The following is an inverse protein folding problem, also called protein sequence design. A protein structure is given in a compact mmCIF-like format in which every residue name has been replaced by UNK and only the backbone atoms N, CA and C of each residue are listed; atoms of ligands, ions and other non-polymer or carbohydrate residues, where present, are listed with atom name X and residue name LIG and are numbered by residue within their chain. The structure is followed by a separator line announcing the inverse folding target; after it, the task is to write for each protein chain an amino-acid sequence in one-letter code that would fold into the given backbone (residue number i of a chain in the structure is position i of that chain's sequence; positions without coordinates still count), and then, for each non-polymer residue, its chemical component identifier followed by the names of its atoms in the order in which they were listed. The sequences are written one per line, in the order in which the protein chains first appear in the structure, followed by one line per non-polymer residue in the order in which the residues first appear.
data_IF_597217768996
#
_entry.id   IF_597217768996
#
_cell.length_a   1.000
_cell.length_b   1.000
_cell.length_c   1.000
_cell.angle_alpha   90.00
_cell.angle_beta   90.00
_cell.angle_gamma   90.00
#
_symmetry.space_group_name_H-M   'P 1'
#
loop_
_entity.id
_entity.type
_entity.pdbx_description
1 polymer ?
#
# COMPACT_ATOMS: atom_id res chain seq x y z
N UNK A 1 -60.64 -37.53 14.02
CA UNK A 1 -59.81 -37.32 15.00
C UNK A 1 -58.55 -38.24 14.57
N UNK A 2 -57.23 -37.93 14.63
CA UNK A 2 -56.43 -36.40 15.26
C UNK A 2 -55.32 -36.37 14.81
N UNK A 3 -54.62 -35.56 13.26
CA UNK A 3 -53.73 -35.22 12.33
C UNK A 3 -53.09 -34.31 12.42
N UNK A 4 -53.32 -33.00 13.52
CA UNK A 4 -53.33 -31.69 12.87
C UNK A 4 -52.44 -30.91 14.05
N UNK A 5 -51.45 -31.81 14.96
CA UNK A 5 -50.86 -31.58 15.65
C UNK A 5 -48.94 -31.59 15.75
N UNK A 6 -48.76 -31.84 14.38
CA UNK A 6 -47.55 -32.10 14.63
C UNK A 6 -46.34 -31.08 13.29
N UNK A 7 -47.09 -30.53 12.85
CA UNK A 7 -46.43 -29.79 11.61
C UNK A 7 -45.57 -28.54 11.70
N UNK A 8 -46.31 -27.53 12.71
CA UNK A 8 -45.79 -26.03 13.23
C UNK A 8 -44.38 -25.90 13.70
N UNK A 9 -44.48 -27.15 15.13
CA UNK A 9 -43.12 -27.14 15.97
C UNK A 9 -42.04 -27.73 15.68
N UNK A 10 -42.18 -28.83 14.65
CA UNK A 10 -40.90 -29.27 14.02
C UNK A 10 -40.36 -28.83 12.96
N UNK A 11 -40.93 -28.05 12.12
CA UNK A 11 -40.75 -27.45 10.90
C UNK A 11 -39.68 -25.98 11.67
N UNK A 12 -40.32 -25.46 12.85
CA UNK A 12 -39.43 -24.74 13.72
C UNK A 12 -38.39 -25.11 13.84
N UNK A 13 -38.17 -26.07 14.57
CA UNK A 13 -36.77 -26.87 15.05
C UNK A 13 -36.23 -27.12 14.13
N UNK A 14 -36.35 -27.73 12.86
CA UNK A 14 -36.03 -27.70 11.86
C UNK A 14 -35.31 -26.02 11.47
N UNK A 15 -35.89 -25.09 11.37
CA UNK A 15 -35.48 -24.04 10.50
C UNK A 15 -34.11 -23.68 11.25
N UNK A 16 -34.91 -23.75 12.66
CA UNK A 16 -33.12 -22.80 13.54
C UNK A 16 -32.13 -24.01 13.73
N UNK A 17 -32.23 -25.71 13.79
CA UNK A 17 -31.16 -26.50 13.42
C UNK A 17 -30.50 -26.33 12.40
N UNK A 18 -30.79 -25.61 11.59
CA UNK A 18 -30.62 -25.79 9.94
C UNK A 18 -29.13 -24.06 9.61
N UNK A 19 -30.06 -23.34 10.97
CA UNK A 19 -29.49 -22.13 10.54
C UNK A 19 -28.07 -21.82 11.57
N UNK A 20 -28.29 -23.12 13.38
CA UNK A 20 -26.90 -22.98 14.10
C UNK A 20 -26.11 -24.28 13.10
N UNK A 21 -26.11 -25.22 12.62
CA UNK A 21 -25.54 -25.83 11.78
C UNK A 21 -24.84 -24.51 10.78
N UNK A 22 -25.24 -23.96 9.80
CA UNK A 22 -25.12 -22.98 8.96
C UNK A 22 -24.22 -21.86 9.81
N UNK A 23 -24.12 -21.27 10.78
CA UNK A 23 -22.89 -20.98 11.19
C UNK A 23 -22.35 -21.87 12.08
N UNK A 24 -22.39 -22.68 12.51
CA UNK A 24 -21.01 -23.22 13.14
C UNK A 24 -20.20 -23.83 11.89
N UNK A 25 -21.13 -24.19 10.70
CA UNK A 25 -19.71 -24.61 9.47
C UNK A 25 -19.45 -23.39 8.96
N UNK A 26 -19.93 -22.22 8.45
CA UNK A 26 -19.48 -20.99 8.43
C UNK A 26 -18.05 -20.54 9.18
N UNK A 27 -18.41 -20.83 10.86
CA UNK A 27 -16.91 -20.49 11.60
C UNK A 27 -16.01 -21.65 11.31
N UNK A 28 -16.33 -22.97 10.67
CA UNK A 28 -15.35 -24.06 11.04
C UNK A 28 -14.68 -24.09 9.23
N UNK A 29 -15.72 -23.89 8.45
CA UNK A 29 -15.34 -24.30 7.15
C UNK A 29 -16.07 -22.94 6.12
N UNK A 30 -16.15 -21.86 5.73
CA UNK A 30 -16.50 -20.86 5.63
C UNK A 30 -16.66 -20.81 3.82
N UNK A 31 -15.86 -21.06 3.68
CA UNK A 31 -16.32 -21.96 1.31
C UNK A 31 -16.82 -23.06 1.53
N UNK A 32 -17.50 -23.66 2.27
CA UNK A 32 -17.96 -25.05 2.20
C UNK A 32 -19.45 -25.03 1.23
N UNK A 33 -19.53 -25.40 0.48
CA UNK A 33 -20.72 -25.31 -0.51
C UNK A 33 -22.20 -25.60 0.49
N UNK A 34 -22.19 -26.08 1.83
CA UNK A 34 -23.52 -26.63 2.22
C UNK A 34 -23.51 -25.46 3.11
N UNK A 35 -23.08 -24.51 3.48
CA UNK A 35 -22.92 -23.24 4.37
C UNK A 35 -24.28 -22.72 3.66
N UNK A 36 -24.32 -22.54 1.91
CA UNK A 36 -25.36 -21.49 1.39
C UNK A 36 -26.37 -22.44 1.16
N UNK A 37 -26.11 -23.53 1.07
CA UNK A 37 -27.79 -24.71 1.29
C UNK A 37 -27.97 -24.73 2.48
N UNK A 38 -27.59 -24.51 3.64
CA UNK A 38 -28.63 -24.62 4.82
C UNK A 38 -29.11 -22.80 4.90
N UNK A 39 -28.33 -21.98 4.78
CA UNK A 39 -28.90 -20.66 4.98
C UNK A 39 -30.10 -20.63 4.07
N UNK A 40 -29.58 -21.05 2.81
CA UNK A 40 -31.07 -20.86 1.46
C UNK A 40 -32.21 -21.79 2.29
N UNK A 41 -32.32 -22.96 2.59
CA UNK A 41 -32.94 -23.71 2.89
C UNK A 41 -34.04 -23.10 4.11
N UNK A 42 -32.99 -21.98 5.47
CA UNK A 42 -34.10 -21.24 5.66
C UNK A 42 -34.57 -20.21 5.55
N UNK A 43 -34.17 -19.63 4.42
CA UNK A 43 -34.38 -18.62 3.39
C UNK A 43 -35.62 -18.89 2.85
N UNK A 44 -35.47 -20.08 2.39
CA UNK A 44 -37.01 -20.63 1.84
C UNK A 44 -38.36 -20.48 2.63
N UNK A 45 -38.00 -20.85 3.89
CA UNK A 45 -39.05 -21.03 5.37
C UNK A 45 -39.36 -19.51 5.39
N UNK A 46 -38.52 -19.15 5.87
CA UNK A 46 -38.60 -17.70 6.31
C UNK A 46 -37.36 -16.70 5.32
N UNK A 47 -38.46 -15.88 4.61
CA UNK A 47 -37.72 -15.12 3.27
C UNK A 47 -36.86 -14.15 4.08
N UNK A 48 -37.25 -12.97 5.15
CA UNK A 48 -36.67 -12.40 5.96
C UNK A 48 -36.38 -12.78 7.28
N UNK A 49 -35.72 -13.84 7.14
CA UNK A 49 -34.85 -14.19 8.46
C UNK A 49 -33.36 -13.83 8.26
N UNK A 50 -32.76 -12.43 8.48
CA UNK A 50 -31.61 -11.56 8.76
C UNK A 50 -30.42 -12.25 8.87
N UNK A 51 -30.78 -13.21 10.08
CA UNK A 51 -29.54 -13.98 10.61
C UNK A 51 -29.05 -15.20 9.50
N UNK A 52 -29.94 -15.75 8.39
CA UNK A 52 -29.65 -16.30 7.01
C UNK A 52 -28.95 -15.87 6.17
N UNK A 53 -29.28 -14.34 6.00
CA UNK A 53 -29.04 -13.64 5.30
C UNK A 53 -27.73 -13.19 5.40
N UNK A 54 -27.34 -12.96 6.92
CA UNK A 54 -25.88 -12.59 7.05
C UNK A 54 -25.03 -13.70 7.28
N UNK A 55 -25.32 -15.13 7.44
CA UNK A 55 -24.54 -16.01 6.61
C UNK A 55 -24.39 -15.97 5.31
N UNK A 56 -25.14 -15.85 4.32
CA UNK A 56 -24.85 -15.99 2.94
C UNK A 56 -24.14 -15.00 2.59
N UNK A 57 -24.00 -13.62 3.70
CA UNK A 57 -23.76 -12.35 3.01
C UNK A 57 -21.92 -13.26 3.77
N UNK A 58 -21.83 -13.51 4.79
CA UNK A 58 -20.07 -14.03 5.36
C UNK A 58 -19.46 -14.99 4.09
N UNK A 59 -20.54 -15.53 3.70
CA UNK A 59 -19.75 -16.82 2.66
C UNK A 59 -19.40 -16.05 1.47
N UNK A 60 -20.33 -15.35 1.01
CA UNK A 60 -20.24 -14.57 -0.50
C UNK A 60 -18.73 -13.95 0.22
N UNK A 61 -18.59 -13.34 0.92
CA UNK A 61 -17.72 -12.84 0.99
C UNK A 61 -15.92 -13.39 1.23
N UNK A 62 -16.04 -14.53 1.84
CA UNK A 62 -15.00 -15.35 2.64
C UNK A 62 -14.56 -15.89 0.75
N UNK A 63 -15.23 -16.09 -0.13
CA UNK A 63 -15.74 -16.39 -1.36
C UNK A 63 -14.95 -15.60 -2.98
N UNK A 64 -14.82 -14.22 -1.70
CA UNK A 64 -14.38 -13.24 -2.72
C UNK A 64 -15.36 -12.48 -3.59
N UNK A 65 -16.42 -13.25 -3.42
CA UNK A 65 -18.10 -12.55 -4.28
C UNK A 65 -18.18 -11.32 -3.24
N UNK A 66 -17.18 -10.28 -3.07
CA UNK A 66 -17.90 -8.88 -2.74
C UNK A 66 -19.15 -8.25 -2.91
N UNK A 67 -19.74 -8.22 -4.40
CA UNK A 67 -20.96 -8.25 -4.97
C UNK A 67 -22.11 -8.48 -4.20
N UNK A 68 -21.95 -9.76 -4.47
CA UNK A 68 -23.53 -10.20 -3.48
C UNK A 68 -23.29 -10.21 -2.11
N UNK A 69 -22.41 -10.34 -1.03
CA UNK A 69 -22.30 -10.32 0.02
C UNK A 69 -22.52 -8.70 0.50
N UNK A 70 -22.37 -7.95 -0.03
CA UNK A 70 -23.03 -6.52 -0.48
C UNK A 70 -24.57 -6.50 -0.80
N UNK A 71 -24.72 -7.20 -1.71
CA UNK A 71 -26.34 -7.17 -1.74
C UNK A 71 -26.90 -7.50 -0.44
N UNK A 72 -26.65 -8.72 0.34
CA UNK A 72 -27.20 -9.07 1.30
C UNK A 72 -27.24 -8.37 2.16
N UNK A 73 -25.60 -8.21 2.80
CA UNK A 73 -25.49 -6.95 3.66
C UNK A 73 -26.36 -5.43 3.63
N UNK A 74 -27.17 -5.00 2.49
CA UNK A 74 -27.75 -4.00 2.34
C UNK A 74 -28.75 -4.22 2.51
N UNK A 75 -29.40 -5.02 1.96
CA UNK A 75 -30.94 -5.52 2.12
C UNK A 75 -30.92 -5.87 4.24
N UNK A 76 -30.45 -6.40 4.69
CA UNK A 76 -30.62 -6.30 6.39
C UNK A 76 -30.25 -4.79 6.85
N UNK A 77 -28.75 -4.25 6.38
CA UNK A 77 -29.35 -2.95 6.77
C UNK A 77 -30.64 -1.96 6.82
N UNK A 78 -31.31 -2.31 5.49
CA UNK A 78 -32.66 -1.15 4.98
C UNK A 78 -33.21 -1.57 5.88
N UNK A 79 -33.61 -2.94 6.73
CA UNK A 79 -34.71 -3.15 7.74
C UNK A 79 -34.47 -2.70 8.69
N UNK A 80 -33.48 -2.43 9.36
CA UNK A 80 -32.76 -1.82 10.75
C UNK A 80 -33.28 -2.96 11.83
N UNK A 81 -32.98 -3.74 12.04
CA UNK A 81 -33.77 -5.34 12.57
C UNK A 81 -32.54 -5.35 13.65
N UNK A 82 -32.34 -6.62 14.16
CA UNK A 82 -31.24 -6.85 15.10
C UNK A 82 -30.07 -7.16 15.01
N UNK A 83 -29.85 -7.19 13.41
CA UNK A 83 -28.49 -7.68 12.55
C UNK A 83 -27.80 -6.42 11.63
N UNK A 84 -29.17 -5.23 12.23
CA UNK A 84 -28.45 -4.25 11.36
C UNK A 84 -26.54 -4.00 11.79
N UNK A 85 -26.50 -3.83 12.90
CA UNK A 85 -24.67 -3.52 13.58
C UNK A 85 -24.03 -4.58 12.42
N UNK A 86 -24.48 -5.45 12.88
CA UNK A 86 -23.75 -6.40 12.44
C UNK A 86 -23.59 -6.12 10.38
N UNK A 87 -24.77 -6.34 9.87
CA UNK A 87 -24.34 -5.61 7.95
C UNK A 87 -23.86 -4.46 8.04
N UNK A 88 -24.20 -3.38 8.72
CA UNK A 88 -23.17 -2.24 8.72
C UNK A 88 -21.90 -2.45 8.37
N UNK A 89 -21.14 -3.15 10.03
CA UNK A 89 -19.90 -3.55 10.23
C UNK A 89 -19.12 -4.49 9.09
N UNK A 90 -20.44 -5.66 8.51
CA UNK A 90 -19.76 -6.35 7.21
C UNK A 90 -19.64 -5.61 6.14
N UNK A 91 -20.40 -4.28 5.92
CA UNK A 91 -20.43 -3.24 4.86
C UNK A 91 -19.45 -2.14 4.38
N UNK A 92 -19.16 -2.09 5.97
CA UNK A 92 -17.79 -0.88 6.29
C UNK A 92 -16.47 -2.24 5.76
N UNK A 93 -16.89 -3.58 6.27
CA UNK A 93 -15.37 -3.93 5.52
C UNK A 93 -14.92 -4.49 4.40
N UNK A 94 -16.44 -4.79 3.85
CA UNK A 94 -16.38 -4.80 2.13
C UNK A 94 -15.95 -3.98 1.36
N UNK A 95 -15.86 -2.38 2.46
CA UNK A 95 -15.54 -1.42 1.32
C UNK A 95 -14.44 -1.22 1.52
N UNK A 96 -13.84 -1.50 2.87
CA UNK A 96 -12.33 -1.29 3.25
C UNK A 96 -11.58 -2.50 2.24
N UNK A 97 -12.11 -3.41 1.80
CA UNK A 97 -11.34 -4.37 1.35
C UNK A 97 -11.24 -4.58 -0.10
N UNK A 98 -12.01 -3.32 -0.92
CA UNK A 98 -12.73 -3.18 -1.69
C UNK A 98 -11.96 -1.49 -2.27
N UNK A 99 -10.92 -0.94 -1.31
CA UNK A 99 -10.73 0.16 -1.34
C UNK A 99 -11.32 1.60 -1.70
N UNK A 100 -12.79 1.20 -1.15
CA UNK A 100 -14.13 2.06 -1.09
C UNK A 100 -13.79 3.11 -0.22
N UNK A 101 -13.19 3.89 -0.05
CA UNK A 101 -12.75 4.40 1.50
C UNK A 101 -13.78 5.51 1.77
N UNK A 102 -14.56 6.17 0.97
CA UNK A 102 -15.69 7.37 1.48
C UNK A 102 -16.52 6.37 1.33
N UNK A 103 -17.22 5.33 0.84
CA UNK A 103 -18.18 4.44 1.74
C UNK A 103 -18.13 3.41 3.11
N UNK A 104 -16.36 3.16 3.12
CA UNK A 104 -15.83 2.46 4.35
C UNK A 104 -16.09 3.83 5.64
N UNK A 105 -15.98 4.90 5.21
CA UNK A 105 -15.99 5.97 6.02
C UNK A 105 -17.55 6.05 6.41
N UNK A 106 -18.61 6.17 5.55
CA UNK A 106 -19.78 6.37 5.31
C UNK A 106 -20.92 5.30 6.71
N UNK A 107 -19.87 4.40 6.47
CA UNK A 107 -20.37 2.97 7.03
C UNK A 107 -19.71 3.26 8.84
N UNK A 108 -18.88 3.54 8.99
CA UNK A 108 -18.15 3.15 10.50
C UNK A 108 -18.50 4.72 11.03
N UNK A 109 -18.80 5.84 10.19
CA UNK A 109 -20.00 6.76 11.15
C UNK A 109 -21.40 6.38 10.72
N UNK A 110 -22.11 5.35 10.59
CA UNK A 110 -23.15 4.68 10.85
C UNK A 110 -23.08 3.48 11.95
N UNK A 111 -22.36 2.62 12.15
CA UNK A 111 -21.61 1.82 12.75
C UNK A 111 -21.77 2.59 14.22
N UNK A 112 -21.15 3.91 14.33
CA UNK A 112 -21.10 4.65 15.60
C UNK A 112 -21.74 5.42 16.40
N UNK A 113 -23.09 5.64 15.18
CA UNK A 113 -24.41 5.95 16.14
C UNK A 113 -25.41 5.02 16.86
N UNK A 114 -24.79 3.91 16.73
CA UNK A 114 -25.62 2.84 17.27
C UNK A 114 -25.20 2.73 18.68
N UNK A 115 -25.90 2.04 19.42
CA UNK A 115 -25.89 1.81 21.49
C UNK A 115 -24.99 0.93 21.45
N UNK A 116 -24.15 -0.01 20.70
CA UNK A 116 -23.28 -1.26 20.90
C UNK A 116 -22.27 -1.52 20.03
N UNK A 117 -21.29 -0.05 20.00
CA UNK A 117 -20.04 0.16 20.21
C UNK A 117 -18.86 0.06 20.86
N UNK A 118 -17.41 -0.94 20.31
CA UNK A 118 -16.34 -0.78 21.32
C UNK A 118 -15.66 -0.08 20.35
N UNK A 119 -14.10 -0.51 21.43
CA UNK A 119 -12.95 0.65 20.59
C UNK A 119 -12.42 0.24 19.60
N UNK A 120 -12.99 -0.85 19.19
CA UNK A 120 -12.74 -1.53 18.02
C UNK A 120 -13.27 -0.91 16.48
N UNK A 121 -14.41 -0.58 16.73
CA UNK A 121 -15.35 0.53 15.96
C UNK A 121 -14.65 1.96 15.93
N UNK A 122 -14.72 2.42 16.66
CA UNK A 122 -13.71 3.54 16.96
C UNK A 122 -12.27 3.65 15.94
N UNK A 123 -11.67 2.60 16.14
CA UNK A 123 -10.58 2.25 15.65
C UNK A 123 -10.72 2.22 14.11
N UNK A 124 -11.35 1.26 13.48
CA UNK A 124 -11.80 1.52 12.17
C UNK A 124 -12.82 2.76 11.82
N UNK A 125 -13.43 3.89 12.06
CA UNK A 125 -13.53 4.71 12.23
C UNK A 125 -12.60 5.64 11.44
N UNK A 126 -11.45 6.02 12.85
CA UNK A 126 -10.48 6.79 12.63
C UNK A 126 -9.31 6.23 11.28
N UNK A 127 -9.04 5.01 10.89
CA UNK A 127 -8.49 4.25 9.51
C UNK A 127 -9.09 4.97 8.57
N UNK A 128 -10.86 4.62 8.47
CA UNK A 128 -11.42 5.05 7.63
C UNK A 128 -11.30 6.67 6.87
N UNK A 129 -11.80 7.38 8.30
CA UNK A 129 -11.26 8.65 8.28
C UNK A 129 -9.77 9.21 7.24
N UNK A 130 -9.19 8.75 7.75
CA UNK A 130 -7.16 8.53 7.41
C UNK A 130 -7.03 8.36 6.00
N UNK A 131 -7.97 7.53 5.98
CA UNK A 131 -7.78 6.79 4.75
C UNK A 131 -8.84 7.68 3.38
N UNK A 132 -9.53 8.66 3.44
CA UNK A 132 -10.24 8.99 3.16
C UNK A 132 -9.77 10.52 2.88
N UNK A 133 -8.87 10.96 3.46
CA UNK A 133 -8.05 12.30 3.14
C UNK A 133 -8.49 12.77 4.77
N UNK A 134 -9.08 12.65 5.31
CA UNK A 134 -8.82 13.32 6.85
C UNK A 134 -8.19 12.85 7.46
N UNK A 135 -6.74 12.96 7.39
CA UNK A 135 -5.91 12.43 8.15
C UNK A 135 -5.42 12.68 9.78
N UNK A 136 -5.03 13.92 9.71
CA UNK A 136 -5.07 14.09 11.53
C UNK A 136 -6.02 13.89 12.63
N UNK A 137 -7.28 14.14 12.16
CA UNK A 137 -8.38 13.50 12.60
C UNK A 137 -8.35 12.31 12.59
N UNK A 138 -8.21 11.27 11.57
CA UNK A 138 -8.42 9.65 11.81
C UNK A 138 -7.23 9.59 12.63
N UNK A 139 -6.11 9.53 12.61
CA UNK A 139 -5.04 9.52 13.32
C UNK A 139 -5.33 9.78 14.77
N UNK A 140 -5.59 11.20 15.38
CA UNK A 140 -6.08 11.35 16.68
C UNK A 140 -7.16 10.33 17.34
N UNK A 141 -8.22 9.77 16.46
CA UNK A 141 -9.30 9.17 16.44
C UNK A 141 -8.81 7.58 16.83
N UNK A 142 -7.62 7.18 16.20
CA UNK A 142 -6.66 5.83 16.76
C UNK A 142 -6.48 5.80 17.98
N UNK A 143 -5.62 7.26 18.20
CA UNK A 143 -5.28 7.29 19.77
C UNK A 143 -6.31 7.46 21.09
N UNK A 144 -7.35 7.93 20.37
CA UNK A 144 -8.66 8.21 21.28
C UNK A 144 -9.09 6.28 21.67
N UNK A 145 -9.24 5.74 20.33
CA UNK A 145 -9.79 4.49 20.42
C UNK A 145 -8.72 3.81 21.25
N UNK A 146 -7.66 3.70 21.25
CA UNK A 146 -6.84 2.88 22.12
C UNK A 146 -6.76 3.28 23.59
N UNK A 147 -7.29 4.67 23.81
CA UNK A 147 -7.58 5.30 25.58
C UNK A 147 -8.81 4.82 25.52
N UNK A 148 -9.39 4.13 25.06
CA UNK A 148 -10.83 3.87 25.18
C UNK A 148 -10.62 2.10 25.57
N UNK A 149 -10.12 1.37 24.78
CA UNK A 149 -9.52 0.32 25.22
C UNK A 149 -8.91 0.23 26.22
N UNK A 150 -7.98 1.05 26.70
CA UNK A 150 -7.12 0.85 28.01
C UNK A 150 -8.52 0.90 29.39
N UNK A 151 -9.70 1.69 28.84
CA UNK A 151 -10.71 2.18 29.70
C UNK A 151 -11.72 0.46 30.24
N UNK A 152 -12.33 0.34 28.91
CA UNK A 152 -13.17 -0.46 28.63
C UNK A 152 -13.37 -2.31 28.35
N UNK A 153 -11.80 -2.35 27.80
CA UNK A 153 -11.28 -3.91 27.77
C UNK A 153 -9.41 -3.40 28.02
N UNK A 154 -8.81 -3.43 29.04
CA UNK A 154 -7.41 -3.66 28.90
C UNK A 154 -6.97 -4.74 28.64
N UNK A 155 -7.57 -6.09 28.63
CA UNK A 155 -6.66 -7.14 28.53
C UNK A 155 -6.70 -7.07 26.66
N UNK A 156 -7.27 -6.49 26.06
CA UNK A 156 -7.23 -6.50 24.93
C UNK A 156 -6.06 -5.50 24.38
N UNK A 157 -5.60 -4.35 24.70
CA UNK A 157 -4.79 -3.15 24.66
C UNK A 157 -3.72 -3.82 23.81
N UNK A 158 -2.76 -4.65 24.25
CA UNK A 158 -1.54 -5.20 22.77
C UNK A 158 -2.72 -5.18 21.35
N UNK A 159 -3.96 -5.96 21.64
CA UNK A 159 -4.05 -5.63 20.03
C UNK A 159 -4.95 -4.71 19.57
N UNK A 160 -4.86 -3.26 20.11
CA UNK A 160 -5.88 -1.98 19.85
C UNK A 160 -4.05 -1.27 19.47
N UNK A 161 -3.33 -1.53 20.49
CA UNK A 161 -1.89 -0.82 20.44
C UNK A 161 -1.45 -1.49 19.02
N UNK A 162 -1.42 -3.05 18.50
CA UNK A 162 -0.71 -3.24 17.05
C UNK A 162 -1.97 -2.15 15.94
N UNK A 163 -3.83 -2.59 16.27
CA UNK A 163 -3.96 -2.11 14.78
C UNK A 163 -3.73 -0.34 14.63
N UNK A 164 -3.84 0.51 15.76
CA UNK A 164 -3.17 1.60 16.03
C UNK A 164 -1.75 1.47 14.90
N UNK A 165 -0.62 0.68 15.14
CA UNK A 165 0.42 0.57 14.43
C UNK A 165 -0.17 0.43 13.17
N UNK A 166 -0.72 -0.48 12.36
CA UNK A 166 -1.33 -1.07 11.30
C UNK A 166 -1.82 0.19 10.58
N UNK A 167 -2.99 0.81 10.92
CA UNK A 167 -3.83 1.63 10.61
C UNK A 167 -2.58 3.02 10.24
N UNK A 168 -1.69 3.46 10.88
CA UNK A 168 -1.12 4.33 10.87
C UNK A 168 -0.21 4.03 9.22
N UNK A 169 0.57 3.16 9.25
CA UNK A 169 0.95 2.26 8.28
C UNK A 169 0.29 2.25 7.07
N UNK A 170 -0.89 1.72 6.86
CA UNK A 170 -1.54 1.43 6.04
C UNK A 170 -2.20 2.66 5.29
N UNK A 171 -2.63 3.75 6.26
CA UNK A 171 -2.99 5.58 5.67
C UNK A 171 -1.94 6.62 5.65
N UNK A 172 -0.35 5.88 5.57
CA UNK A 172 0.60 6.39 4.78
C UNK A 172 1.17 7.57 6.14
N UNK A 173 0.71 7.39 7.51
CA UNK A 173 1.02 7.97 8.78
C UNK A 173 3.03 8.46 8.47
N UNK A 174 3.20 9.60 8.57
CA UNK A 174 4.65 9.99 8.87
C UNK A 174 5.63 9.21 9.88
N UNK A 175 7.03 8.38 9.50
CA UNK A 175 7.84 7.41 10.07
C UNK A 175 7.38 7.99 11.47
N UNK A 176 8.05 9.41 12.47
CA UNK A 176 7.86 9.74 13.19
C UNK A 176 6.41 9.06 14.55
N UNK A 177 5.36 9.36 14.04
CA UNK A 177 4.03 8.95 14.28
C UNK A 177 3.56 7.12 14.36
N UNK A 178 4.31 6.40 13.01
CA UNK A 178 4.42 5.59 13.03
C UNK A 178 5.21 5.03 14.52
N UNK A 179 6.84 4.96 14.34
CA UNK A 179 7.67 4.69 15.30
C UNK A 179 6.97 4.75 16.84
N UNK A 180 6.44 5.52 16.74
CA UNK A 180 6.14 6.31 18.35
C UNK A 180 4.48 4.55 18.73
N UNK A 181 3.44 4.62 17.66
CA UNK A 181 2.64 3.88 17.94
C UNK A 181 3.53 2.26 17.88
N UNK A 182 4.18 1.96 17.19
CA UNK A 182 5.06 0.60 17.29
C UNK A 182 5.58 0.56 17.90
N UNK A 183 6.84 1.02 18.60
CA UNK A 183 7.63 1.05 20.09
C UNK A 183 6.56 0.69 21.12
N UNK A 184 5.31 1.41 21.07
CA UNK A 184 4.52 0.64 22.22
C UNK A 184 3.83 -0.39 21.73
N UNK A 185 2.83 -0.65 20.50
CA UNK A 185 2.91 -2.15 20.68
C UNK A 185 3.59 -3.19 20.76
N UNK A 186 5.19 -3.26 20.21
CA UNK A 186 6.07 -3.80 20.13
C UNK A 186 6.05 -4.32 21.49
N UNK A 187 6.23 -3.08 22.72
CA UNK A 187 6.17 -3.19 24.35
C UNK A 187 5.03 -4.22 24.65
N UNK A 188 3.96 -4.14 24.23
CA UNK A 188 3.19 -4.50 25.01
C UNK A 188 2.99 -5.78 24.74
N UNK A 189 3.35 -6.37 23.31
CA UNK A 189 3.79 -7.61 22.78
C UNK A 189 4.43 -7.89 22.12
N UNK A 190 6.10 -8.54 22.70
CA UNK A 190 7.28 -8.39 21.84
C UNK A 190 7.04 -9.90 21.14
N UNK A 191 6.07 -10.31 21.02
CA UNK A 191 5.95 -11.60 19.64
C UNK A 191 5.45 -11.08 18.33
N UNK A 192 5.22 -10.06 18.41
CA UNK A 192 4.71 -9.70 17.36
C UNK A 192 5.55 -9.05 16.42
N UNK A 193 6.03 -9.68 15.77
CA UNK A 193 6.91 -10.12 14.59
C UNK A 193 7.04 -9.30 13.87
N UNK A 194 5.45 -8.90 12.97
CA UNK A 194 5.29 -8.09 12.17
C UNK A 194 5.51 -6.16 12.11
N UNK A 195 4.84 -6.14 13.36
CA UNK A 195 4.83 -4.53 13.69
C UNK A 195 6.38 -4.48 13.85
N UNK A 196 7.10 -5.57 14.37
CA UNK A 196 8.66 -5.55 14.52
C UNK A 196 9.15 -5.12 13.79
N UNK A 197 9.39 -5.88 12.51
CA UNK A 197 9.92 -5.84 11.54
C UNK A 197 9.79 -4.70 10.61
N UNK A 198 8.68 -3.70 10.41
CA UNK A 198 8.61 -2.56 9.65
C UNK A 198 8.78 -1.30 10.81
N UNK A 199 9.02 -1.84 12.00
CA UNK A 199 9.42 -0.76 13.16
C UNK A 199 10.52 -0.49 12.66
N UNK A 200 11.79 -1.66 12.57
CA UNK A 200 13.01 -1.77 12.21
C UNK A 200 13.57 -1.25 11.10
N UNK A 201 12.48 -1.37 10.00
CA UNK A 201 12.68 -0.24 8.67
C UNK A 201 12.56 1.17 8.86
N UNK A 202 11.52 1.37 9.82
CA UNK A 202 11.19 2.69 10.44
C UNK A 202 12.53 3.55 10.88
N UNK A 203 13.21 2.92 11.62
CA UNK A 203 14.30 3.53 12.56
C UNK A 203 15.42 3.75 11.30
N UNK A 204 15.60 2.61 10.35
CA UNK A 204 16.74 2.91 9.24
C UNK A 204 16.28 4.37 8.50
N UNK A 205 14.65 4.80 8.29
CA UNK A 205 14.58 6.14 7.57
C UNK A 205 14.71 7.04 8.41
N UNK A 206 15.38 6.64 9.33
CA UNK A 206 14.97 8.00 10.87
C UNK A 206 16.85 7.94 11.28
N UNK A 207 17.87 6.87 10.54
CA UNK A 207 18.67 7.08 11.36
C UNK A 207 19.36 6.22 12.38
N UNK A 208 17.96 5.48 12.56
CA UNK A 208 18.62 5.18 14.38
C UNK A 208 18.85 3.74 13.92
N UNK A 209 20.66 3.94 13.63
CA UNK A 209 21.19 1.94 13.21
C UNK A 209 20.81 1.21 14.02
N UNK A 210 21.64 2.08 15.57
CA UNK A 210 21.91 0.75 16.40
C UNK A 210 20.24 0.34 16.76
N UNK A 211 19.09 1.22 16.83
CA UNK A 211 17.89 0.52 17.15
C UNK A 211 17.33 -0.27 16.61
N UNK A 212 17.51 -0.50 15.14
CA UNK A 212 17.66 -1.27 13.53
C UNK A 212 18.27 -2.00 13.85
N UNK A 213 19.38 -2.52 13.97
CA UNK A 213 20.32 -3.57 14.63
C UNK A 213 19.58 -4.61 15.07
N UNK A 214 19.19 -3.91 16.75
CA UNK A 214 19.41 -4.63 17.64
C UNK A 214 17.88 -5.06 17.63
N UNK A 215 17.23 -4.38 16.88
CA UNK A 215 15.57 -4.88 16.89
C UNK A 215 15.70 -5.96 15.70
N UNK A 216 16.17 -6.18 14.71
CA UNK A 216 16.52 -7.06 14.09
C UNK A 216 17.17 -8.31 14.31
N UNK A 217 18.41 -8.28 15.23
CA UNK A 217 19.21 -9.09 15.50
C UNK A 217 18.43 -9.86 16.78
N UNK A 218 17.25 -9.15 17.52
CA UNK A 218 16.24 -10.05 18.67
C UNK A 218 15.01 -10.75 17.48
N UNK A 219 14.78 -10.26 16.22
CA UNK A 219 13.95 -10.90 15.73
C UNK A 219 14.53 -12.54 14.83
N UNK A 220 15.96 -12.15 14.66
CA UNK A 220 16.57 -13.28 14.02
C UNK A 220 16.73 -14.32 15.19
N UNK A 221 16.37 -13.83 16.37
CA UNK A 221 16.71 -14.96 17.48
C UNK A 221 15.65 -16.03 17.60
N UNK A 222 14.17 -15.40 17.24
CA UNK A 222 13.03 -16.17 17.01
C UNK A 222 12.93 -16.83 15.63
N UNK A 223 13.52 -16.36 14.65
CA UNK A 223 13.16 -16.90 13.09
C UNK A 223 14.82 -16.66 12.37
N UNK A 224 15.49 -17.47 12.33
CA UNK A 224 16.89 -17.12 11.65
C UNK A 224 17.02 -16.94 10.70
N UNK A 225 15.83 -17.38 9.88
CA UNK A 225 15.59 -17.60 8.30
C UNK A 225 14.75 -16.39 8.22
N UNK A 226 13.82 -15.63 8.61
CA UNK A 226 13.50 -14.06 8.36
C UNK A 226 14.61 -13.20 7.25
N UNK A 227 14.45 -13.53 6.30
CA UNK A 227 14.73 -12.52 4.93
C UNK A 227 15.28 -10.92 5.21
N UNK A 228 13.64 -10.77 5.54
CA UNK A 228 13.54 -8.92 5.89
C UNK A 228 14.03 -8.71 7.05
N UNK A 229 14.48 -9.58 8.55
CA UNK A 229 15.11 -9.44 9.71
C UNK A 229 16.78 -9.57 9.19
N UNK A 230 17.02 -10.25 8.37
CA UNK A 230 18.66 -10.10 7.57
C UNK A 230 18.80 -9.55 6.83
N UNK A 231 18.06 -8.65 6.39
CA UNK A 231 18.11 -7.66 5.02
C UNK A 231 18.30 -6.46 6.04
N UNK A 232 17.61 -5.82 6.67
CA UNK A 232 17.23 -4.88 8.18
C UNK A 232 18.99 -5.64 8.55
N UNK A 233 19.37 -6.29 9.78
CA UNK A 233 20.68 -6.32 10.11
C UNK A 233 21.82 -6.04 9.67
N UNK A 234 22.09 -6.41 7.99
CA UNK A 234 22.59 -5.93 7.25
C UNK A 234 22.79 -4.46 6.73
N UNK A 235 21.65 -3.97 6.08
CA UNK A 235 21.46 -2.43 6.32
C UNK A 235 21.77 -1.84 7.35
N UNK A 236 21.29 -2.23 8.56
CA UNK A 236 21.93 -1.57 10.00
C UNK A 236 23.00 -1.32 10.31
N UNK A 237 24.14 -2.47 9.77
CA UNK A 237 25.74 -2.73 9.90
C UNK A 237 26.83 -1.68 8.94
N UNK A 238 25.75 -2.13 7.90
CA UNK A 238 26.63 -1.61 7.16
C UNK A 238 26.83 -0.01 7.31
N UNK A 239 25.37 0.98 7.92
CA UNK A 239 25.48 2.15 7.97
C UNK A 239 26.13 2.51 8.89
N UNK A 240 26.22 1.94 10.64
CA UNK A 240 27.09 1.96 10.78
C UNK A 240 28.70 2.14 10.61
N UNK A 241 29.11 1.14 9.77
CA UNK A 241 30.47 1.18 9.40
C UNK A 241 30.49 2.57 8.61
N UNK A 242 29.23 2.70 7.12
CA UNK A 242 29.93 3.96 6.66
C UNK A 242 29.95 5.19 7.45
N UNK A 243 29.08 5.21 8.43
CA UNK A 243 29.21 6.51 9.71
C UNK A 243 30.17 6.40 10.59
N UNK A 244 30.67 5.13 10.65
CA UNK A 244 32.39 5.27 11.44
C UNK A 244 33.21 5.22 10.47
N UNK A 245 33.75 5.06 9.50
CA UNK A 245 34.74 5.68 8.03
C UNK A 245 34.31 6.60 8.19
N UNK A 246 33.32 7.40 7.82
CA UNK A 246 32.99 8.82 6.98
C UNK A 246 33.65 10.06 8.60
N UNK A 247 33.41 9.25 9.45
CA UNK A 247 34.13 10.43 10.92
C UNK A 247 35.41 10.70 10.74
N UNK A 248 36.10 9.94 9.44
CA UNK A 248 37.47 10.02 8.90
C UNK A 248 37.73 10.56 7.51
N UNK A 249 36.83 10.74 6.62
CA UNK A 249 36.48 11.34 5.48
C UNK A 249 35.55 12.43 5.07
N UNK A 250 35.75 13.85 6.54
CA UNK A 250 34.97 14.51 5.89
C UNK A 250 33.27 14.22 5.32
N UNK A 251 32.81 13.01 5.65
CA UNK A 251 31.49 13.02 4.78
C UNK A 251 30.31 12.76 6.84
N UNK A 252 29.37 13.75 6.58
CA UNK A 252 28.97 14.08 7.44
C UNK A 252 27.24 12.82 7.52
N UNK A 253 26.46 12.90 8.51
CA UNK A 253 25.30 12.13 8.83
C UNK A 253 24.56 12.72 8.08
N UNK A 254 24.25 14.48 8.06
CA UNK A 254 23.57 15.35 7.19
C UNK A 254 23.48 14.99 5.26
N UNK A 255 24.92 14.84 4.93
CA UNK A 255 25.53 13.53 4.02
C UNK A 255 24.74 12.87 3.29
N UNK A 256 25.15 11.29 4.28
CA UNK A 256 24.29 10.74 4.03
C UNK A 256 22.71 11.03 4.13
N UNK A 257 21.60 11.40 4.90
CA UNK A 257 20.53 12.41 4.84
C UNK A 257 19.87 12.57 3.80
N UNK A 258 20.77 13.47 2.48
CA UNK A 258 20.78 14.36 1.51
C UNK A 258 20.84 13.42 0.57
N UNK A 259 21.13 11.83 0.93
CA UNK A 259 21.03 10.70 -0.07
C UNK A 259 19.59 10.09 -0.12
N UNK A 260 19.06 10.39 0.94
CA UNK A 260 17.61 9.48 1.70
C UNK A 260 17.21 8.26 0.91
N UNK A 261 18.12 7.31 0.78
CA UNK A 261 18.18 6.12 0.33
C UNK A 261 17.34 5.48 0.97
N UNK A 262 17.56 5.23 2.71
CA UNK A 262 16.92 4.69 3.43
C UNK A 262 14.97 5.32 3.62
N UNK A 263 14.31 6.14 3.54
CA UNK A 263 13.60 6.80 2.96
C UNK A 263 12.86 6.21 1.77
N UNK A 264 13.40 6.15 0.54
CA UNK A 264 13.13 5.15 -0.32
C UNK A 264 12.90 3.73 0.32
N UNK A 265 14.13 3.51 1.00
CA UNK A 265 13.40 1.55 1.17
C UNK A 265 12.72 1.55 2.11
N UNK A 266 12.61 2.45 2.95
CA UNK A 266 11.38 2.28 3.91
C UNK A 266 9.75 2.87 2.95
N UNK A 267 9.57 3.57 1.82
CA UNK A 267 8.44 3.60 1.56
C UNK A 267 8.51 2.58 0.32
N UNK A 268 9.39 2.01 -0.39
CA UNK A 268 9.48 0.92 -0.97
C UNK A 268 8.50 -0.39 -0.56
N UNK A 269 8.88 -0.93 1.02
CA UNK A 269 8.89 -1.64 1.59
C UNK A 269 7.64 -1.61 2.41
N UNK A 270 6.80 -0.28 2.57
CA UNK A 270 5.88 0.09 3.53
C UNK A 270 4.55 -0.11 1.88
N UNK A 271 4.87 0.36 0.92
CA UNK A 271 4.13 0.46 -0.40
C UNK A 271 4.28 -0.99 -0.90
N UNK A 272 5.04 -1.87 -0.75
CA UNK A 272 4.84 -3.52 -1.05
C UNK A 272 3.97 -4.08 -0.11
N UNK A 273 4.29 -3.57 1.23
CA UNK A 273 3.36 -4.19 2.28
C UNK A 273 1.63 -3.85 2.49
N UNK A 274 1.66 -2.75 1.78
CA UNK A 274 0.01 -2.37 1.47
C UNK A 274 -0.20 -2.74 0.44
N UNK A 275 0.41 -3.02 -1.09
CA UNK A 275 -0.21 -3.45 -2.14
C UNK A 275 -0.58 -2.01 -2.92
N UNK A 276 0.22 -1.03 -2.83
CA UNK A 276 0.36 -0.06 -3.73
C UNK A 276 2.28 0.09 -4.46
N UNK A 277 2.87 -0.56 -4.27
CA UNK A 277 4.01 -0.29 -5.00
C UNK A 277 4.19 -0.54 -6.84
N UNK A 278 5.04 -0.63 -7.06
CA UNK A 278 5.04 -0.48 -8.74
C UNK A 278 4.86 -1.73 -9.61
N UNK A 279 5.29 -2.97 -8.83
CA UNK A 279 4.48 -4.57 -9.24
C UNK A 279 3.01 -4.65 -9.05
N UNK A 280 2.52 -4.01 -7.96
CA UNK A 280 0.83 -4.17 -7.89
C UNK A 280 0.13 -3.29 -8.80
N UNK A 281 0.91 -1.80 -8.99
CA UNK A 281 0.07 -0.89 -9.89
C UNK A 281 0.45 -1.72 -11.22
N UNK A 282 0.96 -2.11 -12.08
CA UNK A 282 1.36 -2.59 -13.16
C UNK A 282 0.49 -3.66 -13.19
N UNK A 283 0.14 -4.64 -12.35
CA UNK A 283 -0.63 -5.69 -12.13
C UNK A 283 -1.62 -5.34 -12.17
N UNK A 284 -2.37 -4.25 -11.64
CA UNK A 284 -4.05 -3.39 -12.07
C UNK A 284 -3.96 -2.85 -12.93
N UNK A 285 -2.80 -2.31 -13.47
CA UNK A 285 -2.85 -1.60 -15.08
C UNK A 285 -3.51 -2.70 -16.07
N UNK A 286 -2.67 -3.67 -15.79
CA UNK A 286 -3.16 -4.85 -17.38
C UNK A 286 -4.53 -5.05 -17.03
N UNK A 287 -5.35 -5.29 -15.99
CA UNK A 287 -6.87 -5.02 -16.37
C UNK A 287 -7.77 -4.63 -16.45
N UNK A 288 -7.04 -3.23 -16.94
CA UNK A 288 -7.57 -2.09 -17.68
C UNK A 288 -7.10 -1.48 -18.81
N UNK A 289 -6.14 -1.73 -18.74
CA UNK A 289 -5.08 -0.93 -20.60
C UNK A 289 -5.98 -1.18 -21.79
N UNK A 290 -6.69 0.08 -22.28
CA UNK A 290 -6.89 0.40 -23.63
C UNK A 290 -6.74 -0.52 -24.41
N UNK A 291 -7.55 -0.75 -25.81
CA UNK A 291 -6.80 -1.53 -26.71
C UNK A 291 -5.74 -1.51 -27.54
N UNK A 292 -5.65 0.22 -27.54
CA UNK A 292 -4.55 0.53 -28.47
C UNK A 292 -3.49 1.14 -27.85
N UNK A 293 -3.28 0.95 -26.48
CA UNK A 293 -1.77 1.08 -26.02
C UNK A 293 -1.68 0.00 -25.57
N UNK A 294 -2.21 -1.46 -25.43
CA UNK A 294 -2.18 -2.48 -25.40
C UNK A 294 -1.43 -3.42 -26.39
N UNK A 295 -1.71 -2.65 -27.92
CA UNK A 295 -1.57 -2.89 -28.87
C UNK A 295 0.05 -1.98 -29.77
N UNK A 296 0.13 -1.34 -28.83
CA UNK A 296 1.43 -0.49 -29.07
C UNK A 296 2.62 -1.12 -28.28
N UNK A 297 2.44 -1.77 -26.95
CA UNK A 297 3.36 -1.74 -26.21
C UNK A 297 4.14 -3.18 -26.61
N UNK A 298 5.20 -3.42 -26.67
CA UNK A 298 6.34 -5.09 -26.81
C UNK A 298 6.24 -6.16 -25.95
N UNK A 299 6.29 -7.14 -26.05
CA UNK A 299 6.43 -8.09 -24.95
C UNK A 299 7.07 -7.58 -23.82
N UNK A 300 7.11 -8.28 -22.81
CA UNK A 300 8.46 -7.91 -21.58
C UNK A 300 8.97 -8.58 -22.04
N UNK A 301 10.87 -8.06 -21.85
CA UNK A 301 12.05 -8.95 -21.89
C UNK A 301 12.13 -9.58 -20.69
N UNK A 302 12.72 -11.10 -21.23
CA UNK A 302 13.46 -11.96 -20.50
C UNK A 302 14.00 -11.70 -19.52
N UNK A 303 14.17 -12.40 -18.29
CA UNK A 303 15.21 -11.82 -17.56
C UNK A 303 16.43 -12.47 -18.10
N UNK A 304 16.63 -13.72 -19.15
CA UNK A 304 17.71 -14.62 -19.89
C UNK A 304 18.54 -13.03 -20.45
N UNK A 305 17.70 -12.27 -20.89
CA UNK A 305 17.81 -11.55 -22.57
C UNK A 305 17.93 -9.75 -21.62
N UNK A 306 17.75 -9.81 -20.63
CA UNK A 306 18.43 -8.80 -19.10
C UNK A 306 19.59 -9.02 -18.47
N UNK A 307 20.10 -10.12 -18.53
CA UNK A 307 20.93 -10.78 -18.00
C UNK A 307 22.61 -10.02 -18.66
N UNK A 308 22.82 -9.60 -17.05
CA UNK A 308 24.13 -8.72 -17.51
C UNK A 308 24.29 -7.16 -18.22
N UNK A 309 23.35 -6.77 -18.23
CA UNK A 309 23.01 -5.55 -18.89
C UNK A 309 22.52 -4.57 -17.79
N UNK A 310 22.79 -3.62 -17.80
CA UNK A 310 22.35 -2.23 -16.58
C UNK A 310 21.48 -1.56 -17.17
N UNK A 311 20.03 -2.21 -17.49
CA UNK A 311 18.94 -1.43 -18.05
C UNK A 311 18.12 -0.98 -16.50
N UNK A 312 19.17 -0.17 -15.80
CA UNK A 312 18.52 0.66 -14.78
C UNK A 312 18.88 -0.05 -13.57
N UNK A 313 18.50 0.31 -12.06
CA UNK A 313 18.57 -0.40 -10.87
C UNK A 313 17.44 -0.82 -10.54
N UNK A 314 16.23 -0.27 -10.45
CA UNK A 314 14.85 -0.23 -10.01
C UNK A 314 13.62 -0.31 -10.54
N UNK A 315 13.40 1.08 -11.48
CA UNK A 315 12.41 1.39 -12.13
C UNK A 315 12.35 0.84 -13.70
N UNK A 316 13.45 0.73 -13.90
CA UNK A 316 13.05 0.67 -15.58
C UNK A 316 13.28 -0.64 -15.85
N UNK A 317 13.95 -1.65 -14.89
CA UNK A 317 13.88 -2.81 -14.82
C UNK A 317 12.54 -3.45 -15.11
N UNK A 318 11.98 -3.12 -13.99
CA UNK A 318 10.49 -3.78 -13.70
C UNK A 318 9.47 -3.18 -14.79
N UNK A 319 9.92 -1.89 -15.73
CA UNK A 319 8.72 -2.17 -16.59
C UNK A 319 9.16 -2.18 -17.85
N UNK A 320 10.49 -2.78 -17.89
CA UNK A 320 11.07 -3.44 -18.96
C UNK A 320 10.53 -5.00 -19.03
N UNK A 321 10.73 -5.27 -17.93
CA UNK A 321 10.39 -7.14 -17.40
C UNK A 321 8.82 -6.78 -17.68
N UNK A 322 7.96 -5.89 -17.86
CA UNK A 322 6.34 -5.66 -17.75
C UNK A 322 5.61 -5.71 -19.57
N UNK A 323 6.84 -4.81 -19.77
CA UNK A 323 6.73 -4.56 -21.70
C UNK A 323 8.02 -3.68 -21.67
N UNK A 324 8.64 -4.10 -23.11
CA UNK A 324 9.91 -4.02 -23.23
C UNK A 324 9.60 -2.61 -24.39
N UNK A 325 8.82 -1.22 -23.66
CA UNK A 325 8.72 -0.15 -24.21
C UNK A 325 7.63 -0.17 -25.72
N UNK A 326 7.10 1.06 -26.43
CA UNK A 326 6.45 0.87 -26.89
C UNK A 326 7.37 1.61 -28.70
N UNK A 327 6.71 1.38 -29.52
CA UNK A 327 6.73 1.85 -30.71
C UNK A 327 6.90 3.22 -30.76
N UNK A 328 7.70 4.03 -31.72
CA UNK A 328 8.25 5.20 -31.88
C UNK A 328 6.90 6.01 -32.34
N UNK A 329 7.05 6.81 -31.86
CA UNK A 329 5.38 8.21 -32.28
C UNK A 329 4.49 7.38 -31.37
N UNK A 330 4.05 6.42 -31.25
CA UNK A 330 3.07 5.77 -30.23
C UNK A 330 2.85 6.43 -29.33
N UNK A 331 3.36 6.81 -28.45
CA UNK A 331 2.86 8.03 -26.91
C UNK A 331 1.23 8.37 -26.90
N UNK A 332 1.04 8.73 -27.90
CA UNK A 332 -0.64 9.60 -27.58
C UNK A 332 -1.38 8.53 -27.31
N UNK A 333 -0.87 7.11 -27.67
CA UNK A 333 -2.09 6.01 -26.77
C UNK A 333 -2.50 5.81 -25.35
N UNK A 334 -1.57 6.72 -24.64
CA UNK A 334 -1.49 6.67 -23.02
C UNK A 334 -2.99 7.87 -23.19
N UNK A 335 -3.12 8.25 -23.91
CA UNK A 335 -4.46 9.55 -23.69
C UNK A 335 -4.37 10.74 -22.74
N UNK A 336 -2.91 11.14 -22.90
CA UNK A 336 -2.48 12.48 -22.47
C UNK A 336 -1.94 14.14 -22.44
N UNK A 337 -1.85 14.82 -22.17
CA UNK A 337 -1.87 15.87 -23.09
C UNK A 337 0.04 15.96 -23.83
N UNK A 338 0.34 15.01 -23.29
CA UNK A 338 2.22 15.02 -24.47
C UNK A 338 2.47 13.56 -24.68
N UNK A 339 2.51 13.05 -25.80
CA UNK A 339 2.67 11.55 -26.38
C UNK A 339 4.51 11.10 -25.75
N UNK A 340 4.10 10.76 -24.35
CA UNK A 340 5.13 10.18 -24.02
C UNK A 340 5.20 8.66 -24.24
N UNK A 341 6.10 7.89 -24.38
CA UNK A 341 6.14 6.56 -24.91
C UNK A 341 7.24 5.87 -23.81
N UNK A 342 7.11 4.68 -23.52
CA UNK A 342 7.46 3.57 -22.92
C UNK A 342 8.99 3.54 -23.30
N UNK A 343 9.86 3.39 -22.67
CA UNK A 343 11.32 3.14 -23.50
C UNK A 343 11.83 1.89 -23.75
N UNK A 344 12.19 1.30 -24.79
CA UNK A 344 12.77 -0.31 -24.63
C UNK A 344 14.04 -0.54 -24.01
N UNK A 345 14.40 -1.66 -23.57
CA UNK A 345 15.78 -1.90 -23.32
C UNK A 345 16.68 -1.41 -24.22
N UNK A 346 16.72 -1.92 -25.19
CA UNK A 346 17.35 -1.01 -26.39
C UNK A 346 18.34 -0.01 -26.08
N UNK A 347 16.64 0.71 -25.90
CA UNK A 347 17.32 2.34 -26.66
C UNK A 347 17.68 3.01 -24.87
N UNK A 348 17.39 2.47 -23.92
CA UNK A 348 17.80 2.78 -22.51
C UNK A 348 19.49 2.44 -22.84
N UNK A 349 20.08 1.28 -23.18
CA UNK A 349 20.94 1.13 -23.34
C UNK A 349 22.27 1.65 -24.20
N UNK A 350 22.01 1.98 -25.31
CA UNK A 350 22.33 2.50 -26.50
C UNK A 350 22.39 4.03 -25.74
N UNK A 351 21.45 4.41 -25.04
CA UNK A 351 21.49 6.50 -24.56
C UNK A 351 22.47 5.96 -23.19
N UNK A 352 22.42 4.99 -22.03
CA UNK A 352 23.34 5.12 -21.33
C UNK A 352 24.95 5.00 -21.84
N UNK A 353 24.89 3.91 -22.93
CA UNK A 353 26.55 3.84 -23.65
C UNK A 353 27.07 5.28 -24.27
N UNK A 354 25.81 6.07 -25.16
CA UNK A 354 26.23 7.32 -25.80
C UNK A 354 26.47 7.90 -24.15
N UNK A 355 25.64 8.45 -23.33
CA UNK A 355 26.45 9.04 -22.18
C UNK A 355 27.85 8.62 -21.32
N UNK A 356 28.07 7.75 -21.28
CA UNK A 356 29.22 7.61 -20.77
C UNK A 356 30.66 7.22 -21.79
N UNK A 357 29.74 7.30 -22.99
CA UNK A 357 30.64 7.55 -23.96
C UNK A 357 31.53 9.62 -24.44
N UNK A 358 30.61 9.84 -23.82
CA UNK A 358 30.57 11.42 -23.97
C UNK A 358 29.79 12.49 -22.80
N UNK A 359 30.38 12.29 -21.46
CA UNK A 359 29.56 12.67 -20.44
C UNK A 359 29.45 14.25 -20.86
N UNK A 360 30.43 15.09 -21.03
CA UNK A 360 30.64 16.14 -21.40
C UNK A 360 29.64 17.36 -22.62
N UNK A 361 29.00 16.09 -23.52
CA UNK A 361 28.30 16.27 -24.21
C UNK A 361 26.68 16.07 -23.95
N UNK A 362 26.70 15.45 -22.79
CA UNK A 362 25.37 15.16 -21.86
C UNK A 362 25.32 15.89 -20.30
N UNK A 363 25.42 16.87 -20.55
CA UNK A 363 24.98 17.96 -19.32
C UNK A 363 24.15 17.59 -18.98
N UNK A 364 23.00 17.22 -19.58
CA UNK A 364 21.64 17.01 -18.50
C UNK A 364 21.47 15.65 -17.18
N UNK A 365 22.77 14.98 -17.52
CA UNK A 365 23.09 13.58 -17.22
C UNK A 365 24.27 13.78 -16.49
N UNK A 366 23.88 14.31 -15.44
CA UNK A 366 25.36 14.21 -14.20
C UNK A 366 25.47 12.92 -13.66
N UNK A 367 26.70 12.51 -13.43
CA UNK A 367 27.18 11.88 -12.90
C UNK A 367 26.74 11.43 -11.30
N UNK A 368 26.98 12.59 -11.20
CA UNK A 368 26.47 12.94 -9.01
C UNK A 368 25.03 12.57 -9.00
N UNK A 369 24.22 12.25 -9.98
CA UNK A 369 22.67 11.76 -9.88
C UNK A 369 22.30 10.10 -10.13
N UNK A 370 21.62 9.87 -9.10
CA UNK A 370 21.20 8.92 -9.33
C UNK A 370 19.54 8.89 -10.19
N UNK A 371 19.85 8.70 -12.06
CA UNK A 371 18.55 8.40 -12.74
C UNK A 371 18.58 7.25 -13.04
N UNK A 372 17.15 7.24 -13.92
CA UNK A 372 16.75 5.85 -14.67
C UNK A 372 15.49 6.57 -15.80
N UNK A 373 16.11 7.00 -17.14
CA UNK A 373 15.34 7.62 -18.08
C UNK A 373 14.23 5.79 -18.57
N UNK A 374 13.02 6.43 -18.88
CA UNK A 374 11.78 4.69 -18.32
C UNK A 374 10.72 6.05 -19.98
N UNK A 375 10.62 7.03 -19.95
CA UNK A 375 9.79 7.47 -21.20
C UNK A 375 10.99 8.63 -22.05
N UNK A 376 10.02 8.90 -23.10
CA UNK A 376 10.99 10.08 -24.02
C UNK A 376 9.03 10.18 -24.92
N UNK A 377 9.60 11.43 -25.69
CA UNK A 377 8.79 12.20 -26.15
C UNK A 377 8.98 11.69 -27.87
N UNK A 378 9.94 11.22 -28.36
CA UNK A 378 10.88 11.06 -29.32
C UNK A 378 10.87 12.31 -29.85
N UNK A 379 11.05 13.33 -28.97
CA UNK A 379 11.69 15.02 -29.61
C UNK A 379 12.87 15.34 -28.83
N UNK A 380 13.34 14.64 -27.91
CA UNK A 380 14.49 14.66 -27.08
C UNK A 380 14.08 15.32 -25.66
N UNK A 381 12.63 14.38 -25.12
CA UNK A 381 12.56 14.96 -23.55
C UNK A 381 11.98 13.32 -23.43
N UNK A 382 13.10 13.67 -21.60
CA UNK A 382 12.44 12.12 -21.04
C UNK A 382 11.67 12.29 -19.94
N UNK A 383 11.13 11.61 -19.64
CA UNK A 383 10.62 11.24 -17.71
C UNK A 383 11.55 10.22 -17.82
N UNK A 384 12.28 10.52 -16.33
CA UNK A 384 13.44 10.04 -15.79
C UNK A 384 12.92 9.93 -14.27
N UNK A 385 13.28 9.13 -13.74
CA UNK A 385 12.80 8.27 -12.70
C UNK A 385 14.24 8.90 -11.84
N UNK A 386 14.43 10.04 -10.69
CA UNK A 386 15.80 10.80 -10.08
C UNK A 386 15.62 10.17 -8.77
N UNK A 387 16.66 10.35 -8.02
CA UNK A 387 16.71 10.60 -6.77
C UNK A 387 15.64 10.34 -6.03
N UNK A 388 15.55 9.33 -4.45
CA UNK A 388 14.42 9.17 -4.03
C UNK A 388 13.14 8.72 -4.97
N UNK A 389 13.08 8.29 -6.28
CA UNK A 389 12.36 7.62 -7.44
C UNK A 389 10.93 8.72 -7.36
N UNK A 390 11.47 10.37 -7.28
CA UNK A 390 10.66 10.99 -7.97
C UNK A 390 10.52 10.96 -9.62
N UNK A 391 9.39 10.99 -10.13
CA UNK A 391 9.49 11.01 -11.52
C UNK A 391 9.54 12.80 -11.97
N UNK A 392 10.14 12.88 -12.85
CA UNK A 392 10.65 14.49 -13.44
C UNK A 392 10.58 14.46 -15.20
N UNK A 393 9.96 15.38 -15.29
CA UNK A 393 10.49 15.82 -16.95
C UNK A 393 11.86 16.76 -16.95
N UNK A 394 12.88 16.02 -17.80
CA UNK A 394 14.54 16.41 -18.28
C UNK A 394 13.80 16.89 -19.88
N UNK A 395 14.36 18.34 -19.55
CA UNK A 395 14.68 19.01 -21.37
C UNK A 395 16.00 19.66 -21.32
N UNK A 396 17.08 19.11 -22.51
CA UNK A 396 17.85 20.05 -22.63
C UNK A 396 17.45 21.96 -22.20
N UNK A 397 18.87 22.06 -21.10
CA UNK A 397 19.04 23.48 -20.76
C UNK A 397 18.05 23.96 -20.21
N UNK A 398 16.62 22.93 -19.51
CA UNK A 398 16.13 23.57 -19.07
C UNK A 398 15.73 22.98 -17.40
N UNK A 399 15.49 23.37 -16.27
CA UNK A 399 14.87 22.25 -14.56
C UNK A 399 14.06 21.31 -15.23
N UNK A 400 14.41 19.95 -14.28
CA UNK A 400 13.39 19.63 -14.17
C UNK A 400 12.16 19.83 -13.65
N UNK A 401 10.95 19.30 -14.54
CA UNK A 401 9.47 19.68 -14.59
C UNK A 401 9.00 18.46 -14.01
N UNK A 402 8.11 18.35 -11.90
CA UNK A 402 7.68 17.12 -11.44
C UNK A 402 6.56 16.62 -12.09
N UNK A 403 6.98 15.08 -12.16
CA UNK A 403 5.67 14.76 -13.28
C UNK A 403 4.57 13.89 -12.24
N UNK A 404 5.35 12.86 -11.33
CA UNK A 404 4.75 12.01 -10.30
C UNK A 404 5.73 12.35 -8.90
N UNK A 405 4.90 11.94 -7.96
CA UNK A 405 5.92 11.74 -6.57
C UNK A 405 6.69 9.72 -6.55
N UNK A 406 6.36 9.23 -7.49
CA UNK A 406 6.94 8.08 -8.02
C UNK A 406 6.61 7.29 -9.38
N UNK A 407 7.33 6.35 -9.97
CA UNK A 407 6.21 5.54 -11.11
C UNK A 407 5.30 4.61 -10.67
N UNK A 408 5.27 4.38 -9.22
CA UNK A 408 4.12 3.45 -8.91
C UNK A 408 2.90 4.74 -8.52
N UNK A 409 2.94 5.57 -8.36
CA UNK A 409 2.24 6.72 -8.48
C UNK A 409 1.52 7.25 -9.90
N UNK A 410 2.08 7.13 -10.80
CA UNK A 410 1.90 7.57 -12.03
C UNK A 410 1.37 6.70 -12.59
N UNK A 411 1.50 5.28 -12.76
CA UNK A 411 0.65 4.28 -13.13
C UNK A 411 -0.51 4.45 -12.10
N UNK A 412 -0.60 4.23 -10.96
CA UNK A 412 -1.84 4.48 -10.42
C UNK A 412 -2.91 5.81 -10.83
N UNK A 413 -2.61 6.53 -11.00
CA UNK A 413 -3.08 7.64 -11.44
C UNK A 413 -3.65 6.81 -12.77
N UNK A 414 -3.12 5.68 -13.80
CA UNK A 414 -3.47 5.57 -15.38
C UNK A 414 -4.54 4.86 -14.61
N UNK A 415 -4.39 3.33 -13.91
CA UNK A 415 -5.09 2.66 -13.71
C UNK A 415 -6.46 3.80 -13.28
N UNK A 416 -6.47 4.57 -12.31
CA UNK A 416 -7.70 5.41 -11.84
C UNK A 416 -8.30 5.78 -13.03
N UNK A 417 -7.98 6.57 -14.26
CA UNK A 417 -8.13 7.06 -15.75
C UNK A 417 -8.63 6.42 -16.25
N UNK A 418 -8.29 5.38 -16.31
CA UNK A 418 -8.65 4.05 -17.44
C UNK A 418 -10.43 3.30 -16.59
N UNK A 419 -10.52 3.58 -15.24
CA UNK A 419 -11.43 3.06 -14.46
C UNK A 419 -11.19 2.24 -13.74
N UNK A 420 -9.81 1.80 -13.58
CA UNK A 420 -9.78 0.78 -12.65
C UNK A 420 -9.81 1.55 -10.91
N UNK A 421 -9.62 0.74 -10.01
CA UNK A 421 -10.03 0.89 -8.54
C UNK A 421 -8.31 1.50 -8.14
N UNK A 422 -8.22 2.50 -7.38
CA UNK A 422 -6.97 3.00 -6.97
C UNK A 422 -7.32 2.24 -5.34
N UNK A 423 -5.98 2.17 -5.04
CA UNK A 423 -6.10 1.33 -3.72
C UNK A 423 -5.25 2.41 -2.40
N UNK A 424 -4.55 3.41 -3.23
CA UNK A 424 -4.28 4.37 -2.40
C UNK A 424 -4.58 5.40 -1.47
N UNK A 425 -4.74 5.92 -0.24
CA UNK A 425 -5.06 6.77 0.62
C UNK A 425 -5.19 8.01 -0.09
N UNK A 426 -6.48 8.84 0.25
CA UNK A 426 -6.52 10.17 -0.86
C UNK A 426 -5.20 10.99 -0.31
N UNK A 427 -5.06 11.41 -1.32
CA UNK A 427 -4.07 12.49 -0.97
C UNK A 427 -4.01 13.62 0.54
N UNK A 428 -2.60 13.58 0.66
CA UNK A 428 -3.07 14.70 1.84
C UNK A 428 -3.15 16.15 1.72
N UNK A 429 -4.10 16.55 1.83
CA UNK A 429 -4.04 18.30 1.74
C UNK A 429 -2.61 18.92 2.51
N UNK A 430 -1.71 18.93 1.35
CA UNK A 430 -0.56 20.24 1.93
C UNK A 430 -0.89 21.13 1.61
N UNK A 431 -0.95 22.13 2.61
CA UNK A 431 -1.51 23.43 2.51
C UNK A 431 -0.82 23.76 1.64
N UNK A 432 -1.30 24.73 0.60
CA UNK A 432 -0.53 25.07 -0.50
C UNK A 432 0.92 26.11 -0.54
N UNK A 433 1.17 26.25 0.84
CA UNK A 433 2.90 26.54 1.42
C UNK A 433 3.94 25.37 1.00
N UNK A 434 3.51 24.30 0.89
CA UNK A 434 4.56 22.99 0.70
C UNK A 434 4.92 22.41 -0.63
N UNK A 435 3.86 23.37 -1.51
CA UNK A 435 4.12 22.97 -2.82
C UNK A 435 5.68 23.62 -3.58
N UNK A 436 5.87 24.35 -2.31
CA UNK A 436 7.39 24.99 -2.83
C UNK A 436 8.48 24.16 -2.79
N UNK A 437 9.43 23.74 -3.97
CA UNK A 437 10.87 23.24 -4.26
C UNK A 437 10.97 21.64 -3.67
N UNK A 438 11.29 20.78 -4.45
CA UNK A 438 12.49 20.02 -4.20
C UNK A 438 13.63 20.74 -3.44
N UNK A 439 14.22 20.20 -2.62
CA UNK A 439 15.51 20.73 -2.20
C UNK A 439 16.20 20.52 -2.98
N UNK A 440 16.95 21.42 -3.64
CA UNK A 440 18.63 21.44 -4.43
C UNK A 440 19.16 20.75 -3.63
N UNK A 441 19.52 19.91 -3.69
CA UNK A 441 20.72 19.05 -3.04
C UNK A 441 21.18 18.79 -4.25
N UNK A 442 22.72 19.39 -4.91
CA UNK A 442 23.17 18.36 -6.20
C UNK A 442 23.91 19.00 -6.57
N UNK A 443 24.16 20.94 -6.09
CA UNK A 443 25.10 21.72 -6.58
C UNK A 443 26.10 21.80 -5.68
N UNK A 444 26.82 21.35 -4.50
CA UNK A 444 28.00 21.80 -3.78
C UNK A 444 29.10 21.39 -3.87
N UNK A 445 28.89 20.30 -4.63
CA UNK A 445 29.86 19.26 -4.13
C UNK A 445 31.59 19.58 -5.13
N UNK A 446 31.20 20.44 -5.65
CA UNK A 446 32.53 20.64 -6.46
C UNK A 446 33.72 21.51 -6.61
N UNK A 447 33.49 22.30 -5.33
CA UNK A 447 34.10 24.06 -5.26
C UNK A 447 35.25 24.04 -4.31
N UNK A 448 35.23 23.22 -3.67
CA UNK A 448 36.64 22.81 -2.60
C UNK A 448 38.07 22.08 -2.66
N UNK A 449 37.95 21.70 -3.94
CA UNK A 449 39.54 21.63 -3.84
C UNK A 449 40.13 21.98 -5.28
N UNK A 450 40.81 23.60 -5.06
CA UNK A 450 42.25 24.26 -5.19
C UNK A 450 41.89 25.52 -5.20
N UNK A 451 42.65 25.51 -3.89
CA UNK A 451 43.73 26.62 -3.37
C UNK A 451 44.78 26.41 -3.39
N UNK A 452 46.30 26.54 -4.59
CA UNK A 452 47.38 26.08 -3.75
C UNK A 452 47.74 27.92 -2.90
N UNK A 453 48.42 27.63 -1.73
CA UNK A 453 48.94 28.41 -1.40
C UNK A 453 50.08 27.66 -0.26
#
# INVERSE_FOLDING_TARGET
MSDFGRTATDDGDAVERDLDLAWELLGAQPTHPKVAELALRVLAAQPERSSASMVLGYHHETRGDAGEARRHYLRIAGRRDSQFIWAARALRRVALAEHDHPEALRWARTVLAEKHVDWDDWMVLGSAQALSGEHEDGWSQLDEAVALCARTAPGELPKALRKRAEYLLGSLAPPDRFIAAAEEAVRADAADSWVAVLLGFAYLARYRFEDAEQLGLRLLREDPTDDLAQSLVKGAREMLRIVEKASGEDITLEDIQGTGAFEMAWRQIRDQRIGIDLASALAALDDVLPADLRAALRPGAAAAELAGKKVGSMVAKHLVAWHDGQAPGSGAAWGLAEPFRLMSAAEILAMDAEIEADPAAHPDWPENELWEQVMTDDAGVYVVAVAFGALVKRRPGQPDEPVAESMADWIWDRVAAFGGRDPRPAPREIGAAARRQPRRAAAQWTDRRNDPC
#
